data_IF_803014098912
#
_entry.id   IF_803014098912
#
_cell.length_a   1.000
_cell.length_b   1.000
_cell.length_c   1.000
_cell.angle_alpha   90.00
_cell.angle_beta   90.00
_cell.angle_gamma   90.00
#
_symmetry.space_group_name_H-M   'P 1'
#
loop_
_entity.id
_entity.type
_entity.pdbx_description
1 polymer ?
#
# COMPACT_ATOMS: atom_id res chain seq x y z
N UNK A 1 26.31 -82.18 -58.28
CA UNK A 1 27.96 -81.17 -57.89
C UNK A 1 27.38 -79.95 -57.51
N UNK A 2 28.34 -79.16 -56.63
CA UNK A 2 28.08 -77.77 -55.94
C UNK A 2 27.79 -76.33 -57.27
N UNK A 3 27.22 -75.88 -56.46
CA UNK A 3 27.17 -74.57 -56.16
C UNK A 3 26.51 -73.04 -55.97
N UNK A 4 26.18 -72.46 -54.87
CA UNK A 4 25.94 -71.61 -54.49
C UNK A 4 26.08 -70.44 -55.56
N UNK A 5 25.05 -69.30 -55.22
CA UNK A 5 25.21 -68.17 -54.76
C UNK A 5 24.20 -67.01 -54.71
N UNK A 6 24.27 -66.86 -53.19
CA UNK A 6 23.31 -66.10 -52.56
C UNK A 6 24.00 -64.43 -53.02
N UNK A 7 23.57 -63.52 -53.52
CA UNK A 7 23.57 -62.50 -53.55
C UNK A 7 23.69 -61.53 -52.66
N UNK A 8 24.50 -60.91 -52.39
CA UNK A 8 24.55 -60.09 -51.01
C UNK A 8 23.61 -58.58 -51.11
N UNK A 9 23.13 -58.26 -50.94
CA UNK A 9 23.08 -56.65 -50.62
C UNK A 9 22.82 -56.13 -49.02
N UNK A 10 23.66 -55.47 -48.63
CA UNK A 10 23.92 -54.51 -47.54
C UNK A 10 22.59 -53.67 -47.67
N UNK A 11 21.43 -53.22 -47.11
CA UNK A 11 21.84 -51.52 -46.28
C UNK A 11 21.52 -51.19 -45.39
N UNK A 12 21.17 -51.03 -44.20
CA UNK A 12 21.27 -50.40 -42.82
C UNK A 12 20.50 -49.08 -42.57
N UNK A 13 19.41 -49.02 -42.08
CA UNK A 13 18.56 -47.97 -41.31
C UNK A 13 17.65 -47.19 -42.71
N UNK A 14 16.39 -47.04 -41.98
CA UNK A 14 15.47 -45.94 -41.94
C UNK A 14 14.58 -45.76 -41.14
N UNK A 15 14.60 -45.91 -39.66
CA UNK A 15 13.48 -45.33 -38.80
C UNK A 15 14.00 -43.78 -38.44
N UNK A 16 13.28 -43.28 -38.92
CA UNK A 16 13.01 -42.02 -38.08
C UNK A 16 13.12 -40.43 -39.08
N UNK A 17 12.09 -40.44 -40.06
CA UNK A 17 11.83 -39.37 -40.74
C UNK A 17 10.25 -37.96 -40.43
N UNK A 18 9.29 -38.77 -39.92
CA UNK A 18 8.03 -38.71 -39.45
C UNK A 18 7.66 -37.92 -38.22
N UNK A 19 8.89 -38.39 -37.24
CA UNK A 19 8.33 -38.12 -35.31
C UNK A 19 9.18 -36.59 -35.06
N UNK A 20 10.11 -36.03 -35.98
CA UNK A 20 10.38 -34.98 -35.46
C UNK A 20 9.75 -33.86 -35.77
N UNK A 21 8.86 -33.67 -36.74
CA UNK A 21 7.70 -32.34 -37.33
C UNK A 21 6.67 -32.37 -36.36
N UNK A 22 6.25 -33.41 -35.49
CA UNK A 22 5.00 -33.48 -34.31
C UNK A 22 5.64 -33.21 -32.81
N UNK A 23 7.32 -33.24 -32.87
CA UNK A 23 8.06 -32.71 -31.27
C UNK A 23 8.28 -31.47 -31.68
N UNK A 24 8.46 -30.66 -32.68
CA UNK A 24 8.38 -29.14 -33.07
C UNK A 24 7.30 -28.70 -32.91
N UNK A 25 6.50 -29.23 -33.50
CA UNK A 25 5.14 -28.41 -33.06
C UNK A 25 4.85 -28.60 -31.95
N UNK A 26 4.76 -29.93 -30.88
CA UNK A 26 4.40 -29.51 -29.39
C UNK A 26 5.68 -29.04 -28.86
N UNK A 27 6.63 -28.69 -29.57
CA UNK A 27 7.30 -27.80 -28.08
C UNK A 27 7.49 -26.51 -28.69
N UNK A 28 7.06 -25.88 -29.84
CA UNK A 28 6.73 -24.88 -29.96
C UNK A 28 5.12 -24.15 -29.25
N UNK A 29 4.28 -24.97 -29.29
CA UNK A 29 3.21 -24.78 -28.70
C UNK A 29 3.52 -24.28 -26.85
N UNK A 30 4.00 -25.18 -26.26
CA UNK A 30 4.77 -25.70 -24.91
C UNK A 30 5.76 -24.06 -24.31
N UNK A 31 6.48 -23.65 -26.01
CA UNK A 31 7.19 -22.88 -25.40
C UNK A 31 6.53 -21.53 -25.06
N UNK A 32 5.29 -21.44 -26.42
CA UNK A 32 4.37 -19.95 -26.47
C UNK A 32 3.53 -20.04 -25.18
N UNK A 33 2.84 -21.53 -24.52
CA UNK A 33 1.92 -21.49 -23.38
C UNK A 33 3.32 -20.76 -22.29
N UNK A 34 4.39 -21.17 -21.84
CA UNK A 34 5.17 -20.98 -21.17
C UNK A 34 5.21 -19.24 -20.83
N UNK A 35 5.32 -18.74 -22.09
CA UNK A 35 6.31 -17.75 -22.64
C UNK A 35 4.37 -16.54 -21.78
N UNK A 36 3.79 -17.14 -22.45
CA UNK A 36 2.01 -16.15 -21.90
C UNK A 36 1.53 -16.20 -20.87
N UNK A 37 1.95 -17.65 -20.16
CA UNK A 37 1.43 -18.06 -18.51
C UNK A 37 2.60 -16.48 -18.01
N UNK A 38 4.26 -16.83 -18.15
CA UNK A 38 5.09 -15.84 -17.38
C UNK A 38 5.05 -14.55 -18.04
N UNK A 39 4.64 -14.02 -19.14
CA UNK A 39 4.16 -12.91 -19.47
C UNK A 39 3.08 -12.44 -18.30
N UNK A 40 2.21 -12.82 -18.47
CA UNK A 40 0.32 -12.96 -18.09
C UNK A 40 0.96 -13.17 -16.05
N UNK A 41 1.80 -14.10 -15.46
CA UNK A 41 2.52 -13.23 -14.14
C UNK A 41 2.82 -12.54 -13.87
N UNK A 42 3.92 -12.14 -14.56
CA UNK A 42 4.69 -10.48 -14.64
C UNK A 42 3.95 -9.98 -14.87
N UNK A 43 3.60 -9.21 -15.59
CA UNK A 43 1.89 -8.32 -16.07
C UNK A 43 1.02 -8.48 -14.58
N UNK A 44 0.92 -9.19 -14.25
CA UNK A 44 -0.08 -9.05 -12.61
C UNK A 44 0.81 -8.57 -11.52
N UNK A 45 1.67 -8.71 -11.39
CA UNK A 45 3.29 -8.58 -10.03
C UNK A 45 3.42 -6.85 -10.95
N UNK A 46 3.34 -6.32 -11.85
CA UNK A 46 4.20 -5.60 -12.29
C UNK A 46 2.50 -4.40 -12.41
N UNK A 47 2.06 -4.76 -12.84
CA UNK A 47 0.68 -3.92 -12.88
C UNK A 47 -0.30 -3.27 -11.39
N UNK A 48 0.13 -4.49 -10.21
CA UNK A 48 -0.47 -4.36 -9.20
C UNK A 48 0.38 -3.16 -8.37
N UNK A 49 1.81 -2.68 -8.95
CA UNK A 49 2.48 -1.54 -8.69
C UNK A 49 2.47 -0.44 -9.59
N UNK A 50 1.76 -0.51 -10.67
CA UNK A 50 1.56 0.29 -11.40
C UNK A 50 0.01 0.85 -11.62
N UNK A 51 -1.12 0.21 -11.66
CA UNK A 51 -2.01 0.79 -11.67
C UNK A 51 -2.95 1.82 -10.36
N UNK A 52 -1.79 2.07 -9.44
CA UNK A 52 -2.81 3.38 -9.09
C UNK A 52 -1.40 4.08 -9.52
N UNK A 53 -1.56 4.73 -10.53
CA UNK A 53 -1.09 6.43 -10.89
C UNK A 53 -0.91 6.96 -9.64
N UNK A 54 0.16 7.41 -9.79
CA UNK A 54 0.69 8.68 -8.84
C UNK A 54 0.90 8.81 -7.80
N UNK A 55 1.22 7.11 -7.06
CA UNK A 55 1.31 6.85 -5.81
C UNK A 55 3.15 6.96 -5.54
N UNK A 56 3.76 7.22 -4.67
CA UNK A 56 4.80 7.28 -4.12
C UNK A 56 5.42 5.86 -3.37
N UNK A 57 6.71 5.31 -3.96
CA UNK A 57 6.99 4.03 -3.16
C UNK A 57 7.87 4.92 -1.87
N UNK A 58 7.24 3.67 -1.11
CA UNK A 58 8.17 3.83 0.16
C UNK A 58 9.16 2.71 -0.16
N UNK A 59 10.10 2.98 0.39
CA UNK A 59 11.54 1.64 1.05
C UNK A 59 11.42 0.94 2.00
N UNK A 60 10.55 -0.14 2.25
CA UNK A 60 11.24 -1.30 3.08
C UNK A 60 12.61 -1.69 3.42
N UNK A 61 13.47 -1.42 4.47
CA UNK A 61 14.33 -2.32 4.74
C UNK A 61 14.33 -4.01 4.81
N UNK A 62 13.13 -4.12 4.91
CA UNK A 62 12.90 -5.38 4.93
C UNK A 62 11.30 -6.15 5.02
N UNK A 63 10.98 -6.53 3.69
CA UNK A 63 9.44 -6.81 3.92
C UNK A 63 8.94 -7.85 3.86
N UNK A 64 10.04 -9.02 3.80
CA UNK A 64 9.59 -10.48 4.29
C UNK A 64 9.04 -10.85 5.46
N UNK A 65 9.04 -9.94 6.70
CA UNK A 65 9.07 -10.50 8.32
C UNK A 65 7.82 -9.02 8.94
N UNK A 66 7.59 -8.29 8.19
CA UNK A 66 6.98 -7.03 9.01
C UNK A 66 5.28 -7.75 8.39
N UNK A 67 4.70 -6.95 9.90
CA UNK A 67 3.34 -7.30 10.25
C UNK A 67 2.36 -6.23 9.10
N UNK A 68 3.03 -4.95 8.56
CA UNK A 68 2.12 -4.50 7.49
C UNK A 68 3.01 -3.89 6.44
N UNK A 69 1.94 -3.98 5.45
CA UNK A 69 2.56 -3.34 4.19
C UNK A 69 2.57 -2.15 3.69
N UNK A 70 2.95 -0.78 3.69
CA UNK A 70 2.71 0.33 3.34
C UNK A 70 2.56 0.23 1.70
N UNK A 71 1.30 0.28 1.41
CA UNK A 71 1.03 0.04 -0.36
C UNK A 71 0.50 1.60 -0.95
N UNK A 72 0.41 2.96 -0.27
CA UNK A 72 -0.01 4.11 -1.04
C UNK A 72 0.59 4.99 0.45
N UNK A 73 0.53 6.48 0.25
CA UNK A 73 0.20 7.23 0.96
C UNK A 73 -0.11 8.80 0.23
N UNK A 74 -0.71 9.62 0.88
CA UNK A 74 -1.33 10.73 0.23
C UNK A 74 -0.81 11.71 0.73
N UNK A 75 -0.41 12.97 0.69
CA UNK A 75 -0.30 14.22 2.28
C UNK A 75 -0.75 15.52 1.48
N UNK A 76 -1.29 15.56 -0.09
CA UNK A 76 -2.40 16.62 0.11
C UNK A 76 -4.09 16.37 -0.22
N UNK A 77 -4.27 15.67 -0.79
CA UNK A 77 -5.91 15.83 -0.29
C UNK A 77 -6.44 13.95 -0.33
N UNK A 78 -5.84 13.18 -0.48
CA UNK A 78 -6.69 11.46 -0.01
C UNK A 78 -7.93 11.81 -0.80
N UNK A 79 -7.73 12.37 -1.70
CA UNK A 79 -9.26 12.45 -3.01
C UNK A 79 -9.09 11.07 -3.50
N UNK A 80 -8.21 10.30 -3.53
CA UNK A 80 -8.03 8.85 -4.36
C UNK A 80 -8.06 7.97 -3.31
N UNK A 81 -7.51 7.87 -2.21
CA UNK A 81 -7.12 7.03 -1.30
C UNK A 81 -8.51 6.74 -0.33
N UNK A 82 -9.33 8.10 0.05
CA UNK A 82 -10.02 8.19 1.03
C UNK A 82 -11.52 8.54 -0.03
N UNK A 83 -11.45 8.74 -0.98
CA UNK A 83 -12.61 9.27 -2.02
C UNK A 83 -13.06 10.55 -1.47
N UNK A 84 -12.93 11.18 -0.78
CA UNK A 84 -13.47 12.77 0.36
C UNK A 84 -12.71 13.80 -0.68
N UNK A 85 -13.46 14.76 -0.82
CA UNK A 85 -13.31 15.55 -1.96
C UNK A 85 -12.74 17.35 -1.03
N UNK A 86 -13.11 17.09 0.05
CA UNK A 86 -12.97 18.39 0.81
C UNK A 86 -11.88 18.20 2.34
N UNK A 87 -11.06 16.87 2.23
CA UNK A 87 -10.45 17.00 2.58
C UNK A 87 -8.34 17.21 1.74
N UNK A 88 -8.06 18.48 1.87
CA UNK A 88 -7.28 19.11 0.96
C UNK A 88 -6.40 19.79 1.73
N UNK A 89 -5.19 19.42 1.95
CA UNK A 89 -3.61 20.24 3.12
C UNK A 89 -3.45 21.54 2.32
N UNK A 90 -3.59 22.64 2.61
CA UNK A 90 -2.35 24.15 2.14
C UNK A 90 -1.19 23.41 1.53
N UNK A 91 -0.90 23.19 0.05
CA UNK A 91 0.04 22.71 -0.32
C UNK A 91 1.20 24.17 -0.58
N UNK A 92 1.37 24.33 0.83
CA UNK A 92 2.80 25.94 0.98
C UNK A 92 4.31 24.73 1.18
N UNK A 93 4.53 23.76 0.90
CA UNK A 93 5.40 22.29 0.86
C UNK A 93 6.08 22.32 1.81
N UNK A 94 5.24 22.01 2.97
CA UNK A 94 5.20 21.68 4.10
C UNK A 94 3.69 20.91 4.75
N UNK A 95 3.97 20.00 5.79
CA UNK A 95 3.02 19.67 6.59
C UNK A 95 3.35 20.25 7.58
N UNK A 96 1.89 21.68 8.36
CA UNK A 96 2.21 22.20 9.18
C UNK A 96 1.92 20.93 10.19
N UNK A 97 2.58 21.82 11.48
CA UNK A 97 2.15 21.01 13.03
C UNK A 97 1.80 22.46 13.58
N UNK A 98 2.84 23.33 13.71
CA UNK A 98 3.23 24.40 14.95
C UNK A 98 2.61 25.58 14.28
N UNK A 99 3.03 25.87 12.91
CA UNK A 99 2.67 26.75 12.01
C UNK A 99 1.26 27.13 11.78
N UNK A 100 0.23 25.92 11.52
CA UNK A 100 -1.16 26.55 11.49
C UNK A 100 -2.10 27.10 12.15
N UNK A 101 -2.80 28.00 11.86
CA UNK A 101 -3.46 29.07 13.09
C UNK A 101 -5.21 28.22 13.09
N UNK A 102 -5.47 27.00 13.98
CA UNK A 102 -6.63 27.01 13.76
C UNK A 102 -6.54 25.12 14.89
N UNK A 103 -6.52 25.40 16.39
CA UNK A 103 -6.43 23.80 17.07
C UNK A 103 -7.84 23.06 16.49
N UNK A 104 -7.19 21.42 15.94
CA UNK A 104 -8.47 20.75 15.60
C UNK A 104 -9.54 20.86 14.25
N UNK A 105 -8.62 21.99 13.24
CA UNK A 105 -9.29 22.47 12.08
C UNK A 105 -9.34 21.57 11.19
N UNK A 106 -9.16 21.09 10.21
CA UNK A 106 -9.38 20.84 8.57
C UNK A 106 -8.32 21.74 8.25
N UNK A 107 -7.36 21.24 7.18
CA UNK A 107 -6.50 22.55 6.77
C UNK A 107 -7.18 23.12 5.79
N UNK A 108 -8.56 23.03 5.57
CA UNK A 108 -9.17 23.98 4.55
C UNK A 108 -9.72 24.99 5.57
N UNK A 109 -9.83 25.03 6.23
CA UNK A 109 -10.16 26.04 7.59
C UNK A 109 -9.22 26.79 8.56
N UNK A 110 -7.72 26.52 8.23
CA UNK A 110 -6.49 27.12 8.52
C UNK A 110 -6.04 26.29 9.61
N UNK A 111 -6.74 25.33 10.14
CA UNK A 111 -6.14 23.87 11.02
C UNK A 111 -5.22 23.24 10.66
N UNK A 112 -4.85 22.23 11.53
CA UNK A 112 -3.52 21.24 11.14
C UNK A 112 -3.64 20.09 9.83
N UNK A 113 -2.52 20.18 9.26
CA UNK A 113 -2.34 19.07 8.00
C UNK A 113 -2.43 17.97 8.24
N UNK A 114 -2.54 16.98 7.09
CA UNK A 114 -3.24 15.48 7.27
C UNK A 114 -2.58 14.77 6.71
N UNK A 115 -1.72 13.41 6.72
CA UNK A 115 -1.64 12.09 5.56
C UNK A 115 -2.27 11.41 6.11
N UNK A 116 -2.42 10.68 4.32
CA UNK A 116 -3.22 9.88 4.39
C UNK A 116 -2.35 8.63 3.94
N UNK A 117 -2.45 7.00 5.26
CA UNK A 117 -1.52 5.89 4.37
C UNK A 117 -2.60 4.76 4.65
N UNK A 118 -2.47 4.13 3.22
CA UNK A 118 -3.28 2.86 2.87
C UNK A 118 -1.96 2.06 3.13
N UNK A 119 -2.22 0.67 4.51
CA UNK A 119 -1.65 -0.50 4.45
C UNK A 119 -2.62 -1.41 4.25
N UNK A 120 -1.66 -2.21 4.51
CA UNK A 120 -2.10 -4.11 4.50
C UNK A 120 -1.67 -4.67 5.67
N UNK A 121 -2.51 -5.47 6.81
CA UNK A 121 -2.12 -6.07 7.30
C UNK A 121 -1.65 -7.50 6.77
N UNK A 122 0.24 -7.71 6.63
CA UNK A 122 0.35 -8.80 6.39
C UNK A 122 0.34 -10.27 7.37
N UNK A 123 0.85 -9.88 8.70
CA UNK A 123 0.48 -11.15 9.42
C UNK A 123 -0.26 -12.09 9.08
N UNK A 124 -0.33 -12.96 10.38
CA UNK A 124 -1.10 -14.48 10.23
C UNK A 124 -2.30 -13.86 11.59
N UNK A 125 -2.00 -13.24 12.36
CA UNK A 125 -3.36 -12.46 13.38
C UNK A 125 -3.86 -10.84 12.84
N UNK A 126 -4.84 -10.49 13.57
CA UNK A 126 -4.90 -9.15 13.87
C UNK A 126 -4.07 -8.49 14.67
N UNK A 127 -3.77 -7.19 14.49
CA UNK A 127 -3.12 -6.73 15.06
C UNK A 127 -3.55 -5.14 15.54
N UNK A 128 -2.98 -4.89 16.53
CA UNK A 128 -3.74 -3.71 17.19
C UNK A 128 -2.16 -2.42 17.20
N UNK A 129 -3.01 -1.48 16.46
CA UNK A 129 -1.64 -0.38 16.17
C UNK A 129 -1.94 0.15 17.42
N UNK A 130 -0.80 0.36 18.02
CA UNK A 130 -1.01 1.54 19.61
C UNK A 130 -0.66 2.86 19.55
N UNK A 131 0.43 3.15 18.31
CA UNK A 131 0.81 4.39 18.28
C UNK A 131 1.65 3.94 16.71
N UNK A 132 1.35 5.84 16.29
CA UNK A 132 2.16 6.17 14.90
C UNK A 132 3.40 7.16 14.64
N UNK A 133 4.32 6.64 14.83
CA UNK A 133 5.54 7.67 15.01
C UNK A 133 5.52 8.22 13.21
N UNK A 134 5.94 10.14 13.13
CA UNK A 134 6.43 10.14 12.32
C UNK A 134 7.47 11.52 12.36
N UNK A 135 8.17 10.99 11.83
CA UNK A 135 9.97 11.40 12.38
C UNK A 135 10.14 11.60 13.91
N UNK A 136 9.53 10.89 14.64
CA UNK A 136 9.58 10.65 15.93
C UNK A 136 8.74 11.18 16.75
N UNK A 137 7.55 11.98 16.28
CA UNK A 137 6.61 12.64 16.56
C UNK A 137 5.70 11.59 16.95
N UNK A 138 4.95 10.90 18.01
CA UNK A 138 3.90 9.77 18.39
C UNK A 138 1.83 10.48 17.83
N UNK A 139 1.94 9.69 16.73
CA UNK A 139 0.14 9.89 17.35
C UNK A 139 -0.68 9.18 17.70
N UNK A 140 -1.60 8.64 18.61
CA UNK A 140 -2.16 8.16 19.05
C UNK A 140 -3.99 8.11 18.32
N UNK A 141 -3.94 6.65 18.56
CA UNK A 141 -5.40 6.31 17.75
C UNK A 141 -6.29 7.28 18.43
N UNK A 142 -7.35 7.64 18.11
CA UNK A 142 -8.61 8.76 18.39
C UNK A 142 -9.69 7.89 18.55
N UNK A 143 -9.76 7.21 19.44
CA UNK A 143 -11.13 6.64 20.14
C UNK A 143 -12.45 7.46 20.23
N UNK A 144 -12.47 8.55 20.10
CA UNK A 144 -13.68 9.52 20.23
C UNK A 144 -14.08 9.02 18.61
N UNK A 145 -13.79 8.51 17.50
CA UNK A 145 -13.84 8.70 15.92
C UNK A 145 -14.63 7.37 15.53
N UNK A 146 -14.70 6.76 16.55
CA UNK A 146 -14.80 5.08 16.79
C UNK A 146 -15.92 5.01 15.73
N UNK A 147 -16.67 4.50 15.04
CA UNK A 147 -17.77 3.92 14.46
C UNK A 147 -18.70 5.34 13.52
N UNK A 148 -18.03 6.25 13.86
CA UNK A 148 -18.57 7.51 13.18
C UNK A 148 -17.89 7.54 11.64
N UNK A 149 -18.61 7.91 10.65
CA UNK A 149 -18.70 8.16 9.27
C UNK A 149 -17.71 9.65 9.47
N UNK A 150 -16.15 9.41 8.53
CA UNK A 150 -15.25 10.66 8.49
C UNK A 150 -16.47 11.87 8.12
N UNK A 151 -16.34 13.02 8.02
CA UNK A 151 -17.34 14.01 7.84
C UNK A 151 -16.10 15.25 7.49
N UNK A 152 -15.64 15.62 6.67
CA UNK A 152 -14.79 16.90 6.46
C UNK A 152 -15.73 18.36 6.28
N UNK A 153 -17.08 18.22 5.62
CA UNK A 153 -17.73 19.32 5.42
C UNK A 153 -18.49 20.38 6.80
N UNK A 154 -18.23 19.33 7.81
CA UNK A 154 -18.57 20.19 9.07
C UNK A 154 -17.55 20.37 9.99
N UNK A 155 -17.60 21.78 10.94
CA UNK A 155 -16.24 21.68 11.40
C UNK A 155 -16.69 21.29 12.91
N UNK A 156 -15.45 20.73 13.47
CA UNK A 156 -15.43 19.37 14.99
C UNK A 156 -16.04 20.03 15.88
N UNK A 157 -16.73 21.10 16.62
CA UNK A 157 -16.42 21.77 17.89
C UNK A 157 -16.73 20.86 18.86
N UNK A 158 -16.98 19.65 18.61
CA UNK A 158 -17.44 19.06 20.14
C UNK A 158 -16.26 18.12 20.28
N UNK A 159 -15.30 17.88 21.45
CA UNK A 159 -14.79 17.56 21.94
C UNK A 159 -15.17 16.41 22.88
N UNK A 160 -16.39 15.89 22.99
CA UNK A 160 -17.08 15.45 24.27
C UNK A 160 -17.79 14.38 23.97
N UNK A 161 -18.45 14.00 22.27
CA UNK A 161 -19.50 13.19 22.29
C UNK A 161 -19.27 13.15 20.73
N UNK A 162 -18.31 12.34 20.25
CA UNK A 162 -17.95 12.09 18.91
C UNK A 162 -17.45 12.65 17.85
N UNK A 163 -16.09 12.14 17.14
CA UNK A 163 -15.38 13.30 16.56
C UNK A 163 -15.42 12.74 14.78
N UNK A 164 -15.85 14.03 14.02
CA UNK A 164 -15.79 13.64 12.82
C UNK A 164 -14.62 13.24 11.81
N UNK A 165 -13.61 13.70 12.21
CA UNK A 165 -12.53 13.15 12.07
C UNK A 165 -11.51 13.56 13.33
N UNK A 166 -9.65 12.78 13.23
CA UNK A 166 -9.27 12.59 14.27
C UNK A 166 -8.80 14.19 14.97
N UNK A 167 -8.48 14.02 15.91
CA UNK A 167 -8.01 15.23 16.49
C UNK A 167 -6.36 15.63 16.52
N UNK A 168 -6.06 16.79 16.51
CA UNK A 168 -4.47 17.32 16.68
C UNK A 168 -3.83 15.97 17.16
N UNK A 169 -2.41 15.52 16.19
CA UNK A 169 -1.27 14.75 17.07
C UNK A 169 -2.33 13.45 17.02
N UNK A 170 -3.35 13.21 16.25
CA UNK A 170 -4.07 11.30 16.75
C UNK A 170 -4.52 10.79 15.27
N UNK A 171 -4.57 9.80 14.95
CA UNK A 171 -4.98 9.13 13.61
C UNK A 171 -6.64 8.84 13.63
N UNK A 172 -6.62 8.18 12.60
CA UNK A 172 -8.27 7.24 12.43
C UNK A 172 -8.12 6.45 11.84
N UNK A 173 -8.42 5.04 12.05
CA UNK A 173 -8.68 3.63 10.97
C UNK A 173 -9.59 3.77 10.37
N UNK A 174 -9.72 3.75 8.62
CA UNK A 174 -10.74 4.03 7.94
C UNK A 174 -11.00 2.74 7.21
N UNK A 175 -12.32 2.12 7.08
CA UNK A 175 -12.44 0.88 6.41
C UNK A 175 -11.79 1.18 4.52
N UNK A 176 -11.52 0.26 3.70
CA UNK A 176 -11.43 0.35 2.23
C UNK A 176 -13.27 0.26 2.03
N UNK A 177 -14.33 1.12 2.57
CA UNK A 177 -15.46 1.28 1.96
C UNK A 177 -15.96 2.78 1.19
N UNK A 178 -16.93 2.53 0.33
CA UNK A 178 -17.45 3.57 -0.26
C UNK A 178 -18.07 4.65 0.68
N UNK A 179 -18.08 4.13 1.73
CA UNK A 179 -18.02 5.37 2.72
C UNK A 179 -17.07 4.81 3.86
N UNK A 180 -16.76 6.55 4.03
CA UNK A 180 -15.35 6.38 4.71
C UNK A 180 -15.84 6.16 6.47
N UNK A 181 -16.29 5.14 6.72
CA UNK A 181 -16.40 4.97 8.25
C UNK A 181 -15.11 4.82 8.99
N UNK A 182 -14.97 5.28 10.02
CA UNK A 182 -13.73 5.16 10.68
C UNK A 182 -14.08 4.29 11.95
N UNK A 183 -12.96 3.26 12.17
CA UNK A 183 -12.94 1.79 12.71
C UNK A 183 -13.71 2.09 14.32
N UNK A 184 -14.19 1.15 14.49
CA UNK A 184 -14.88 1.07 16.20
C UNK A 184 -13.56 0.38 17.06
N UNK A 185 -12.52 0.32 16.41
CA UNK A 185 -11.07 -0.19 17.31
C UNK A 185 -9.79 0.15 16.51
N UNK A 186 -9.21 0.25 17.13
CA UNK A 186 -7.55 0.16 16.67
C UNK A 186 -6.96 -1.13 16.34
N UNK A 187 -7.65 -1.90 16.30
CA UNK A 187 -7.48 -3.71 15.41
C UNK A 187 -7.30 -3.00 13.55
N UNK A 188 -6.55 -4.19 13.27
CA UNK A 188 -6.35 -4.24 11.85
C UNK A 188 -6.43 -5.59 11.59
N UNK A 189 -7.29 -6.45 10.73
CA UNK A 189 -7.71 -7.39 10.77
C UNK A 189 -6.95 -8.32 9.89
N UNK A 190 -6.36 -9.82 9.49
CA UNK A 190 -5.39 -10.34 9.18
C UNK A 190 -5.79 -9.89 7.67
N UNK A 191 -5.09 -9.69 6.96
CA UNK A 191 -4.96 -9.66 5.63
C UNK A 191 -5.78 -7.98 4.56
N UNK A 192 -6.40 -8.00 5.77
CA UNK A 192 -7.34 -6.58 5.51
C UNK A 192 -6.44 -5.19 5.37
N UNK A 193 -6.70 -4.65 4.04
CA UNK A 193 -6.14 -3.32 3.81
C UNK A 193 -6.76 -2.11 4.17
N UNK A 194 -6.31 -0.86 4.54
CA UNK A 194 -7.29 0.18 5.28
C UNK A 194 -6.01 1.57 5.70
N UNK A 195 -7.36 2.23 4.91
CA UNK A 195 -6.69 3.83 5.12
C UNK A 195 -6.72 4.48 6.52
N UNK A 196 -5.51 5.02 6.87
CA UNK A 196 -5.46 5.91 7.59
C UNK A 196 -5.00 7.72 7.81
N UNK A 197 -6.04 7.98 8.59
CA UNK A 197 -5.92 9.76 8.08
C UNK A 197 -5.42 9.59 9.22
N UNK A 198 -4.46 10.39 9.20
CA UNK A 198 -3.44 11.23 10.40
C UNK A 198 -3.23 12.27 10.64
N UNK A 199 -3.79 13.40 11.67
CA UNK A 199 -3.92 14.54 11.97
C UNK A 199 -2.59 15.02 12.56
N UNK A 200 -1.79 16.22 12.14
CA UNK A 200 -0.81 16.74 12.81
C UNK A 200 -0.83 17.58 14.15
N UNK A 201 -0.83 17.93 14.58
CA UNK A 201 -0.91 18.37 15.80
C UNK A 201 0.11 20.05 16.13
N UNK A 202 -0.04 20.73 17.59
CA UNK A 202 0.90 21.53 18.02
C UNK A 202 2.26 20.87 18.63
N UNK A 203 2.37 19.75 19.03
CA UNK A 203 3.45 18.76 19.06
C UNK A 203 4.40 18.48 17.73
N UNK A 204 3.64 18.83 16.82
CA UNK A 204 4.48 17.98 15.59
C UNK A 204 5.33 19.63 15.29
N UNK A 205 6.60 19.07 14.84
CA UNK A 205 7.23 19.88 13.87
C UNK A 205 6.80 20.38 12.30
N UNK A 206 6.72 21.64 11.38
CA UNK A 206 6.85 21.36 10.60
C UNK A 206 7.47 20.65 9.65
N UNK A 207 6.66 19.98 8.76
CA UNK A 207 7.31 19.19 8.67
C UNK A 207 7.47 19.45 6.71
N UNK A 208 8.72 19.41 6.24
CA UNK A 208 9.40 20.03 4.58
C UNK A 208 9.28 18.43 3.74
N UNK A 209 8.37 18.88 2.70
CA UNK A 209 7.86 17.87 2.18
C UNK A 209 9.40 17.70 0.65
N UNK A 210 9.84 18.55 1.10
CA UNK A 210 11.04 18.35 0.19
C UNK A 210 12.05 17.29 0.97
N UNK A 211 11.96 16.61 2.00
CA UNK A 211 12.68 15.72 2.59
C UNK A 211 11.69 14.60 3.48
N UNK A 212 12.13 13.11 2.89
CA UNK A 212 11.51 12.52 3.47
C UNK A 212 11.68 12.22 4.62
N UNK A 213 10.48 11.59 4.95
CA UNK A 213 9.57 11.37 6.40
C UNK A 213 10.07 9.69 6.52
N UNK A 214 9.87 10.07 7.70
CA UNK A 214 10.37 8.54 8.66
C UNK A 214 8.95 7.79 9.36
N UNK A 215 8.69 7.15 8.84
CA UNK A 215 6.83 6.51 9.34
C UNK A 215 7.94 5.30 10.63
N UNK A 216 6.95 5.02 11.30
CA UNK A 216 6.85 3.93 12.07
C UNK A 216 5.90 3.21 13.02
N UNK A 217 5.27 2.41 12.91
CA UNK A 217 4.16 1.60 13.17
C UNK A 217 4.21 0.55 14.24
N UNK A 218 3.64 1.06 15.55
CA UNK A 218 3.74 0.32 16.61
C UNK A 218 2.69 -0.45 16.57
N UNK A 219 2.75 -2.05 17.32
CA UNK A 219 1.61 -3.32 17.41
C UNK A 219 2.00 -3.88 18.97
N UNK A 220 2.76 -3.10 19.65
CA UNK A 220 2.67 -3.67 21.12
C UNK A 220 4.41 -4.67 20.79
N UNK A 221 5.08 -4.44 20.08
CA UNK A 221 6.00 -5.33 19.85
C UNK A 221 7.29 -4.42 20.06
N UNK A 222 8.58 -5.58 20.30
CA UNK A 222 9.33 -4.33 20.40
C UNK A 222 10.30 -3.87 19.53
N UNK A 223 10.03 -4.13 17.87
CA UNK A 223 10.55 -3.64 17.13
C UNK A 223 9.58 -3.10 16.36
N UNK A 224 9.09 -2.27 15.94
CA UNK A 224 8.08 -1.19 15.38
C UNK A 224 8.50 -1.18 13.93
N UNK A 225 7.07 -1.29 12.98
CA UNK A 225 7.68 -1.42 11.61
C UNK A 225 7.93 -0.24 11.13
N UNK A 226 9.22 0.11 10.24
CA UNK A 226 9.79 1.46 10.01
C UNK A 226 9.25 1.28 8.16
N UNK A 227 9.15 2.22 7.66
CA UNK A 227 9.44 2.92 6.14
C UNK A 227 9.33 4.18 6.37
N UNK A 228 10.42 4.49 5.00
CA UNK A 228 10.98 5.50 4.93
C UNK A 228 9.93 6.44 3.44
N UNK A 229 9.33 7.16 3.48
CA UNK A 229 8.99 7.96 2.53
C UNK A 229 9.66 8.61 2.20
N UNK A 230 9.80 8.71 0.56
CA UNK A 230 10.94 9.22 0.13
C UNK A 230 10.70 11.05 -0.60
N UNK A 231 9.50 10.82 -0.81
CA UNK A 231 9.03 13.08 -0.96
C UNK A 231 7.72 12.58 -0.11
N UNK A 232 7.56 14.05 0.55
CA UNK A 232 6.44 14.47 0.68
C UNK A 232 5.66 15.18 0.35
N UNK A 233 6.06 15.36 -1.15
CA UNK A 233 4.83 16.33 -2.24
C UNK A 233 4.15 14.75 -2.86
N UNK A 234 3.58 14.63 -2.15
CA UNK A 234 2.79 13.18 -3.43
C UNK A 234 1.59 13.39 -3.19
N UNK A 235 0.50 12.64 -4.51
CA UNK A 235 -0.91 12.61 -4.64
C UNK A 235 -1.41 11.36 -5.41
#
# INVERSE_FOLDING_TARGET
MKKNSFKKSNNSKLFGSKRRGITDIIGTMMLMAVTVTGAATLTYFVNDVFVTGNIATASTLDSSTKSFQLMAYDTRDSSTLLTISNLDNNFDGKLCGVSCSGTNDLPLSGGSEFIVLKIKNKSFESVFLEDIKINNVEHEWDAKTAGITLNTMTPDFNDSDGRNYPADGKFSIIDENPIPLQSTSNEIPTGETVNILIKFGADDQDLLLSKGMQLSLNVGTMTPTEFLLESGEVR
#
